data_IF_910342364423
#
_entry.id   IF_910342364423
#
_cell.length_a   1.000
_cell.length_b   1.000
_cell.length_c   1.000
_cell.angle_alpha   90.00
_cell.angle_beta   90.00
_cell.angle_gamma   90.00
#
_symmetry.space_group_name_H-M   'P 1'
#
loop_
_entity.id
_entity.type
_entity.pdbx_description
1 polymer ?
#
# COMPACT_ATOMS: atom_id res chain seq x y z
N UNK A 1 -14.81 5.36 -23.66
CA UNK A 1 -15.65 5.55 -22.50
C UNK A 1 -15.18 5.54 -20.86
N UNK A 2 -16.11 5.50 -19.88
CA UNK A 2 -15.58 5.68 -18.46
C UNK A 2 -14.34 4.90 -18.18
N UNK A 3 -14.19 3.36 -18.61
CA UNK A 3 -13.44 2.43 -18.44
C UNK A 3 -11.77 3.01 -18.59
N UNK A 4 -11.80 4.31 -19.80
CA UNK A 4 -10.55 4.22 -20.07
C UNK A 4 -9.78 5.44 -19.14
N UNK A 5 -10.72 6.23 -18.47
CA UNK A 5 -10.68 7.27 -17.49
C UNK A 5 -9.96 6.59 -16.19
N UNK A 6 -10.77 5.59 -15.91
CA UNK A 6 -10.17 4.43 -14.41
C UNK A 6 -8.84 3.70 -14.92
N UNK A 7 -8.71 3.28 -16.03
CA UNK A 7 -7.06 2.86 -16.66
C UNK A 7 -6.38 3.89 -16.47
N UNK A 8 -6.23 5.16 -17.10
CA UNK A 8 -5.14 5.60 -17.01
C UNK A 8 -4.95 6.00 -15.36
N UNK A 9 -6.35 5.82 -14.43
CA UNK A 9 -5.84 6.71 -13.32
C UNK A 9 -4.89 5.66 -12.51
N UNK A 10 -5.18 4.25 -12.47
CA UNK A 10 -4.62 3.24 -11.86
C UNK A 10 -2.77 3.74 -12.61
N UNK A 11 -2.55 3.59 -13.96
CA UNK A 11 -1.26 3.42 -14.48
C UNK A 11 -0.64 4.98 -14.09
N UNK A 12 -1.36 6.32 -13.90
CA UNK A 12 -0.66 7.77 -13.40
C UNK A 12 -0.24 7.33 -12.17
N UNK A 13 -1.53 6.91 -11.83
CA UNK A 13 -1.63 7.71 -9.92
C UNK A 13 -0.24 6.31 -9.96
N UNK A 14 0.10 5.24 -9.86
CA UNK A 14 1.15 4.27 -9.70
C UNK A 14 2.19 4.90 -9.96
N UNK A 15 2.41 5.40 -11.31
CA UNK A 15 3.91 6.12 -11.79
C UNK A 15 3.90 7.41 -10.79
N UNK A 16 3.29 8.10 -10.42
CA UNK A 16 3.02 9.30 -9.84
C UNK A 16 3.65 8.99 -8.36
N UNK A 17 3.11 8.05 -7.62
CA UNK A 17 3.56 6.94 -7.02
C UNK A 17 5.51 6.48 -6.96
N UNK A 18 5.46 5.99 -7.69
CA UNK A 18 7.13 5.71 -7.89
C UNK A 18 8.08 6.64 -7.80
N UNK A 19 7.41 8.16 -7.69
CA UNK A 19 8.69 9.23 -7.81
C UNK A 19 8.33 10.54 -7.02
N UNK A 20 7.22 9.63 -5.87
CA UNK A 20 7.10 10.96 -4.70
C UNK A 20 8.46 10.60 -3.94
N UNK A 21 8.78 11.56 -2.78
CA UNK A 21 9.83 11.62 -1.58
C UNK A 21 9.16 11.77 -0.65
N UNK A 22 8.26 12.42 -0.20
CA UNK A 22 7.11 12.13 0.87
C UNK A 22 6.52 11.01 1.19
N UNK A 23 6.74 10.51 2.27
CA UNK A 23 6.13 9.14 3.07
C UNK A 23 4.70 8.93 2.87
N UNK A 24 4.10 10.23 3.20
CA UNK A 24 2.54 10.38 3.58
C UNK A 24 1.90 10.02 2.33
N UNK A 25 2.29 11.28 1.20
CA UNK A 25 2.37 11.49 -0.11
C UNK A 25 2.08 9.47 -0.80
N UNK A 26 3.36 9.13 -0.70
CA UNK A 26 3.40 7.87 -1.61
C UNK A 26 2.35 7.15 -0.83
N UNK A 27 1.75 7.00 -0.06
CA UNK A 27 0.59 6.05 0.76
C UNK A 27 -0.39 6.32 0.28
N UNK A 28 -0.81 8.05 0.30
CA UNK A 28 -1.97 8.38 -0.73
C UNK A 28 -2.19 8.33 -2.03
N UNK A 29 -0.95 8.18 -2.87
CA UNK A 29 -1.52 8.43 -4.24
C UNK A 29 -1.48 6.59 -4.17
N UNK A 30 -0.94 5.88 -3.70
CA UNK A 30 -1.15 4.32 -3.99
C UNK A 30 -2.42 4.26 -3.28
N UNK A 31 -3.48 4.57 -2.33
CA UNK A 31 -4.91 4.65 -2.46
C UNK A 31 -5.75 5.27 -3.17
N UNK A 32 -5.11 5.98 -4.13
CA UNK A 32 -5.89 6.56 -5.34
C UNK A 32 -5.51 5.23 -6.73
N UNK A 33 -4.43 4.72 -6.55
CA UNK A 33 -4.23 3.51 -7.39
C UNK A 33 -4.67 2.23 -7.55
N UNK A 34 -5.42 2.02 -6.29
CA UNK A 34 -5.98 0.97 -5.60
C UNK A 34 -7.68 0.90 -6.60
N UNK A 35 -8.04 2.65 -5.70
CA UNK A 35 -9.35 2.73 -5.98
C UNK A 35 -9.58 2.98 -7.35
N UNK A 36 -8.83 3.28 -8.50
CA UNK A 36 -9.19 2.93 -9.42
C UNK A 36 -9.11 1.62 -9.96
N UNK A 37 -8.50 0.85 -10.05
CA UNK A 37 -8.77 -0.94 -9.58
C UNK A 37 -9.83 -1.06 -8.63
N UNK A 38 -10.69 -0.82 -7.93
CA UNK A 38 -11.70 -1.08 -7.36
C UNK A 38 -13.06 -0.28 -8.59
N UNK A 39 -12.88 1.00 -9.10
CA UNK A 39 -13.61 1.59 -10.35
C UNK A 39 -13.74 0.76 -11.37
N UNK A 40 -12.36 0.15 -12.04
CA UNK A 40 -12.55 -1.02 -12.81
C UNK A 40 -13.61 -2.20 -13.08
N UNK A 41 -13.24 -2.81 -11.34
CA UNK A 41 -14.39 -3.92 -10.89
C UNK A 41 -15.97 -3.75 -11.00
N UNK A 42 -16.09 -2.38 -10.70
CA UNK A 42 -17.06 -2.00 -10.67
C UNK A 42 -17.97 -1.74 -11.89
N UNK A 43 -17.19 -1.15 -12.87
CA UNK A 43 -17.61 -1.06 -14.53
C UNK A 43 -18.06 -2.25 -15.37
N UNK A 44 -16.93 -3.43 -14.47
CA UNK A 44 -16.92 -4.79 -15.47
C UNK A 44 -18.07 -5.07 -15.71
N UNK A 45 -19.45 -4.71 -14.80
CA UNK A 45 -20.88 -5.14 -14.53
C UNK A 45 -21.06 -6.72 -14.49
N UNK A 46 -20.46 -7.04 -13.78
CA UNK A 46 -20.68 -8.42 -13.80
C UNK A 46 -20.29 -9.11 -11.96
N UNK A 47 -20.68 -9.78 -11.52
CA UNK A 47 -21.15 -10.61 -10.20
C UNK A 47 -19.30 -10.57 -9.40
N UNK A 48 -18.55 -10.84 -10.48
CA UNK A 48 -16.95 -11.72 -10.54
C UNK A 48 -16.49 -10.08 -9.84
N UNK A 49 -16.13 -9.04 -10.27
CA UNK A 49 -16.03 -7.76 -10.77
C UNK A 49 -16.49 -6.62 -9.16
N UNK A 50 -17.79 -6.78 -9.25
CA UNK A 50 -18.68 -6.12 -8.34
C UNK A 50 -18.16 -6.83 -6.72
N UNK A 51 -17.96 -7.92 -6.82
CA UNK A 51 -17.52 -8.67 -5.28
C UNK A 51 -16.24 -8.35 -5.06
N UNK A 52 -15.47 -8.32 -6.00
CA UNK A 52 -13.93 -8.56 -5.90
C UNK A 52 -13.96 -6.97 -5.33
N UNK A 53 -14.89 -5.77 -6.42
CA UNK A 53 -14.51 -4.58 -5.68
C UNK A 53 -14.53 -4.29 -4.54
N UNK A 54 -16.09 -4.68 -3.58
CA UNK A 54 -16.11 -4.43 -2.91
C UNK A 54 -15.35 -5.00 -1.43
N UNK A 55 -14.72 -6.46 -1.61
CA UNK A 55 -14.06 -6.30 -1.01
C UNK A 55 -12.18 -5.82 -0.64
N UNK A 56 -12.00 -5.26 -2.06
CA UNK A 56 -11.20 -4.78 -1.86
C UNK A 56 -11.10 -3.55 -1.24
N UNK A 57 -12.47 -2.78 -1.08
CA UNK A 57 -12.64 -1.40 -0.76
C UNK A 57 -12.76 -1.95 0.98
N UNK A 58 -13.08 -3.35 1.36
CA UNK A 58 -12.84 -3.12 2.53
C UNK A 58 -11.15 -3.78 3.30
N UNK A 59 -10.77 -4.48 2.49
CA UNK A 59 -9.10 -4.76 2.10
C UNK A 59 -8.47 -3.63 2.37
N UNK A 60 -8.49 -2.95 1.48
CA UNK A 60 -7.90 -1.21 1.71
C UNK A 60 -8.07 -0.36 2.58
N UNK A 61 -9.48 -0.31 3.11
CA UNK A 61 -9.72 0.34 4.36
C UNK A 61 -8.94 -0.40 5.74
N UNK A 62 -8.38 -1.78 5.73
CA UNK A 62 -8.09 -1.67 6.90
C UNK A 62 -6.20 -1.49 7.02
N UNK A 63 -5.82 -1.86 5.55
CA UNK A 63 -4.22 -1.76 4.87
C UNK A 63 -3.62 -0.30 4.63
N UNK A 64 -4.45 0.43 4.45
CA UNK A 64 -4.34 1.98 4.07
C UNK A 64 -4.31 2.95 5.61
N UNK A 65 -4.86 2.67 6.40
CA UNK A 65 -5.08 3.21 8.02
C UNK A 65 -3.55 2.46 8.49
N UNK A 66 -3.61 1.63 8.74
CA UNK A 66 -2.50 0.99 9.37
C UNK A 66 -0.94 1.35 8.34
N UNK A 67 -0.78 1.49 7.38
CA UNK A 67 0.34 2.19 6.96
C UNK A 67 0.55 3.61 7.22
N UNK A 68 -0.82 4.56 7.31
CA UNK A 68 -0.28 5.94 7.95
C UNK A 68 -0.19 6.28 9.25
N UNK A 69 -0.90 4.88 9.71
CA UNK A 69 -0.21 4.94 11.67
C UNK A 69 1.10 4.62 11.39
N UNK A 70 1.87 3.83 10.61
CA UNK A 70 3.37 3.38 10.43
C UNK A 70 4.23 4.65 10.57
N UNK A 71 3.71 5.63 9.29
CA UNK A 71 3.95 6.98 9.26
C UNK A 71 4.14 7.66 9.97
N UNK A 72 2.76 7.93 11.06
CA UNK A 72 2.80 8.71 12.28
C UNK A 72 3.37 8.24 13.57
N UNK A 73 4.01 6.74 13.82
CA UNK A 73 4.38 6.45 14.19
C UNK A 73 6.18 6.79 14.22
N UNK A 74 6.83 6.94 12.90
CA UNK A 74 7.93 7.32 12.53
C UNK A 74 8.21 9.46 12.19
N UNK A 75 6.98 9.59 11.98
CA UNK A 75 7.17 11.12 12.30
C UNK A 75 6.92 11.50 13.47
N UNK A 76 6.40 11.03 14.80
CA UNK A 76 6.41 10.87 15.87
C UNK A 76 7.81 11.11 16.29
N UNK A 77 8.77 10.22 15.91
CA UNK A 77 9.85 10.51 16.60
C UNK A 77 10.61 10.97 15.88
N UNK A 78 10.94 11.10 14.01
CA UNK A 78 11.76 11.55 13.02
C UNK A 78 11.42 13.15 12.89
N UNK A 79 10.06 13.58 13.21
CA UNK A 79 9.57 15.12 13.16
C UNK A 79 10.12 15.42 11.39
N UNK A 80 10.20 14.46 10.57
CA UNK A 80 10.29 14.28 9.12
C UNK A 80 9.31 13.18 8.34
N UNK A 81 8.91 13.50 7.17
CA UNK A 81 8.32 12.67 6.25
C UNK A 81 9.23 12.44 5.16
N UNK A 82 9.79 13.01 4.58
CA UNK A 82 11.18 13.21 3.48
C UNK A 82 11.62 11.61 3.93
N UNK A 83 12.13 10.69 2.61
CA UNK A 83 12.48 9.04 2.20
C UNK A 83 13.79 10.03 2.57
N UNK A 84 14.68 10.49 2.11
CA UNK A 84 16.02 10.61 2.30
C UNK A 84 16.05 10.67 3.92
N UNK A 85 15.83 10.89 5.20
CA UNK A 85 16.50 11.24 6.08
C UNK A 85 16.29 9.50 6.88
N UNK A 86 15.08 8.81 6.30
CA UNK A 86 15.40 7.30 6.86
C UNK A 86 16.40 6.38 6.49
N UNK A 87 16.54 5.49 6.86
CA UNK A 87 17.58 4.51 6.86
C UNK A 87 18.00 3.41 7.77
N UNK A 88 18.08 2.26 7.68
CA UNK A 88 18.29 1.23 8.82
C UNK A 88 17.37 1.23 10.02
N UNK A 89 16.15 1.71 9.96
CA UNK A 89 14.92 1.90 11.04
C UNK A 89 14.90 0.45 11.59
N UNK A 90 15.32 -0.81 10.59
CA UNK A 90 15.14 -2.25 11.82
C UNK A 90 15.92 -2.23 12.54
N UNK A 91 17.27 -1.63 12.72
CA UNK A 91 18.33 -1.99 13.61
C UNK A 91 17.94 -1.31 15.10
N UNK A 92 17.05 -0.24 15.20
CA UNK A 92 16.46 0.08 16.07
C UNK A 92 14.85 -0.10 16.98
N UNK A 93 14.26 -0.35 15.70
CA UNK A 93 12.60 -0.41 15.87
C UNK A 93 12.39 -1.84 15.08
N UNK A 94 13.00 -2.85 15.52
CA UNK A 94 12.39 -4.37 14.86
C UNK A 94 11.22 -4.68 15.12
N UNK A 95 10.29 -4.80 15.86
CA UNK A 95 8.72 -4.86 16.37
C UNK A 95 7.88 -3.88 15.18
N UNK A 96 8.65 -2.60 15.47
CA UNK A 96 7.89 -1.99 13.82
C UNK A 96 8.37 -2.33 12.57
N UNK A 97 9.19 -2.36 12.26
CA UNK A 97 9.54 -2.96 11.02
C UNK A 97 9.04 -4.22 10.55
N UNK A 98 8.52 -4.96 11.83
CA UNK A 98 7.96 -6.44 11.17
C UNK A 98 6.16 -6.16 10.99
N UNK A 99 5.50 -4.84 11.91
CA UNK A 99 4.67 -4.40 11.47
C UNK A 99 4.20 -3.34 10.21
N UNK A 100 5.16 -3.11 9.99
CA UNK A 100 5.24 -1.90 8.46
C UNK A 100 5.63 -3.19 7.12
N UNK A 101 6.16 -4.25 7.32
CA UNK A 101 6.41 -4.97 6.47
C UNK A 101 4.75 -5.63 5.95
N UNK A 102 4.17 -6.44 7.32
CA UNK A 102 3.15 -6.88 7.17
C UNK A 102 1.87 -5.68 6.42
N UNK A 103 1.82 -4.40 6.69
CA UNK A 103 1.09 -3.51 6.19
C UNK A 103 1.47 -3.42 4.28
N UNK A 104 2.68 -3.24 4.22
CA UNK A 104 3.23 -3.19 3.24
C UNK A 104 2.92 -4.39 2.34
N UNK A 105 2.82 -6.13 2.79
CA UNK A 105 2.64 -7.29 1.85
C UNK A 105 1.18 -6.81 1.33
N UNK A 106 0.20 -6.51 2.66
CA UNK A 106 -0.66 -6.55 2.36
C UNK A 106 -1.43 -5.20 1.58
N UNK A 107 -0.48 -4.33 1.09
CA UNK A 107 -0.93 -2.93 0.26
C UNK A 107 0.18 -3.69 -1.38
N UNK A 108 0.60 -4.13 -0.88
CA UNK A 108 0.44 -5.21 -2.73
C UNK A 108 -0.09 -6.57 -3.18
N UNK A 109 -0.95 -6.91 -1.86
CA UNK A 109 -2.14 -7.91 -2.02
C UNK A 109 -1.37 -9.17 -2.23
N UNK A 110 -0.22 -9.79 -1.40
CA UNK A 110 0.11 -10.97 -1.51
C UNK A 110 -0.95 -11.48 -0.97
N UNK A 111 -0.53 -12.80 -1.72
CA UNK A 111 -1.65 -14.25 -1.01
C UNK A 111 -2.01 -14.80 -0.02
N UNK A 112 -2.93 -14.48 1.63
CA UNK A 112 -2.73 -14.79 2.83
C UNK A 112 -2.76 -13.44 2.98
N UNK A 113 -3.24 -12.42 2.24
CA UNK A 113 -3.66 -11.20 2.86
C UNK A 113 -4.82 -10.45 2.32
N UNK A 114 -6.06 -9.80 3.10
CA UNK A 114 -7.13 -9.26 2.68
C UNK A 114 -7.18 -8.49 1.23
N UNK A 115 -6.83 -7.99 0.74
CA UNK A 115 -6.76 -7.15 -0.46
C UNK A 115 -6.51 -8.18 -1.95
N UNK A 116 -5.60 -9.48 -1.79
CA UNK A 116 -5.10 -10.29 -2.75
C UNK A 116 -6.67 -10.88 -3.42
N UNK A 117 -7.31 -11.08 -2.73
CA UNK A 117 -8.61 -11.79 -3.12
C UNK A 117 -9.91 -11.18 -4.02
N UNK A 118 -9.58 -9.89 -3.49
CA UNK A 118 -10.40 -8.64 -3.63
C UNK A 118 -10.06 -8.32 -5.73
N UNK A 119 -8.87 -8.07 -5.57
CA UNK A 119 -7.63 -8.04 -6.59
C UNK A 119 -7.78 -8.78 -7.72
N UNK A 120 -7.44 -10.42 -7.38
CA UNK A 120 -8.00 -11.26 -8.01
C UNK A 120 -9.57 -10.86 -9.12
N UNK A 121 -10.35 -11.13 -7.99
CA UNK A 121 -11.65 -11.44 -8.69
C UNK A 121 -12.24 -9.49 -9.54
N UNK A 122 -11.44 -8.84 -8.90
CA UNK A 122 -11.82 -7.32 -9.78
C UNK A 122 -11.11 -7.75 -11.59
N UNK A 123 -9.66 -8.76 -11.29
CA UNK A 123 -9.16 -8.78 -12.69
C UNK A 123 -9.54 -9.75 -13.36
N UNK A 124 -10.26 -10.89 -12.67
CA UNK A 124 -11.13 -11.78 -13.47
C UNK A 124 -12.07 -11.21 -13.85
N UNK A 125 -12.79 -10.49 -12.91
CA UNK A 125 -14.17 -9.70 -13.61
C UNK A 125 -13.76 -8.63 -15.09
N UNK A 126 -12.55 -8.24 -15.01
CA UNK A 126 -11.91 -7.54 -16.37
C UNK A 126 -11.70 -8.18 -17.39
N UNK A 127 -11.14 -9.28 -16.99
CA UNK A 127 -10.67 -10.09 -18.35
C UNK A 127 -12.16 -10.65 -19.07
N UNK A 128 -13.30 -10.92 -18.49
CA UNK A 128 -14.33 -11.50 -19.12
C UNK A 128 -14.94 -10.33 -20.03
N UNK A 129 -15.02 -9.28 -19.50
CA UNK A 129 -15.46 -8.08 -19.82
C UNK A 129 -14.15 -7.57 -21.69
N UNK A 130 -13.35 -7.35 -20.96
CA UNK A 130 -12.15 -7.18 -21.80
C UNK A 130 -10.50 -7.29 -21.43
N UNK A 131 -10.29 -8.21 -22.26
CA UNK A 131 -8.65 -8.68 -22.12
C UNK A 131 -7.57 -7.62 -22.08
N UNK A 132 -7.68 -6.47 -22.31
CA UNK A 132 -7.17 -5.54 -22.82
C UNK A 132 -6.99 -4.67 -21.49
N UNK A 133 -8.35 -4.24 -20.81
CA UNK A 133 -8.50 -3.49 -19.82
C UNK A 133 -7.91 -4.38 -18.38
N UNK A 134 -7.96 -6.01 -18.59
CA UNK A 134 -7.16 -6.31 -17.51
C UNK A 134 -5.56 -6.37 -17.50
N UNK A 135 -5.44 -6.51 -18.42
CA UNK A 135 -3.77 -6.30 -18.64
C UNK A 135 -3.12 -4.91 -18.41
N UNK A 136 -4.05 -3.67 -18.86
CA UNK A 136 -3.72 -2.79 -17.98
C UNK A 136 -4.02 -2.84 -16.44
N UNK A 137 -4.61 -3.22 -16.26
CA UNK A 137 -5.22 -3.30 -14.54
C UNK A 137 -3.97 -4.03 -13.71
N UNK A 138 -3.43 -5.13 -14.52
CA UNK A 138 -2.63 -6.29 -14.22
C UNK A 138 -1.29 -5.03 -14.06
N UNK A 139 -0.83 -4.50 -14.38
CA UNK A 139 0.75 -3.47 -15.06
C UNK A 139 0.27 -2.43 -13.38
N UNK A 140 -0.60 -2.49 -13.32
CA UNK A 140 -0.85 -1.43 -12.04
C UNK A 140 -0.60 -1.81 -10.38
N UNK A 141 -0.79 -3.46 -10.62
CA UNK A 141 -0.25 -3.99 -9.32
C UNK A 141 1.47 -4.80 -9.68
N UNK A 142 1.91 -4.27 -10.87
CA UNK A 142 2.99 -4.65 -10.86
C UNK A 142 3.99 -3.54 -10.63
N UNK A 143 3.61 -2.28 -11.08
CA UNK A 143 3.57 -1.00 -10.80
C UNK A 143 3.54 -0.88 -8.35
N UNK A 144 2.59 -1.45 -8.16
CA UNK A 144 2.27 -1.31 -6.40
C UNK A 144 3.02 -2.05 -5.93
N UNK A 145 3.55 -3.02 -6.46
CA UNK A 145 4.83 -3.96 -5.91
C UNK A 145 6.56 -3.62 -5.74
N UNK A 146 6.24 -2.71 -6.82
CA UNK A 146 7.60 -1.86 -7.55
C UNK A 146 7.78 -0.70 -5.92
N UNK A 147 6.75 0.45 -6.17
CA UNK A 147 6.87 1.49 -5.43
C UNK A 147 6.67 0.95 -3.49
N UNK A 148 6.14 -0.12 -3.98
CA UNK A 148 5.71 -0.28 -2.07
C UNK A 148 7.00 -1.34 -1.80
N UNK A 149 7.91 -2.07 -2.64
CA UNK A 149 8.80 -2.92 -1.90
C UNK A 149 10.26 -1.67 -1.85
N UNK A 150 9.93 -1.12 -2.77
CA UNK A 150 11.11 0.01 -2.83
C UNK A 150 10.97 1.38 -1.91
N UNK A 151 10.26 1.70 -0.78
CA UNK A 151 9.53 2.44 -0.12
C UNK A 151 10.08 1.61 0.78
N UNK A 152 9.84 0.26 1.25
CA UNK A 152 10.12 -0.55 2.45
C UNK A 152 11.26 -0.48 2.73
N UNK A 153 12.70 -0.70 1.56
CA UNK A 153 13.69 -1.04 1.43
C UNK A 153 14.82 0.17 2.06
N UNK A 154 14.25 1.10 1.08
CA UNK A 154 14.79 2.69 1.72
C UNK A 154 14.63 2.93 3.26
N UNK A 155 13.54 3.23 4.25
CA UNK A 155 12.78 3.40 5.16
C UNK A 155 13.66 2.27 5.74
N UNK A 156 13.45 1.11 5.55
CA UNK A 156 13.66 -0.04 6.98
C UNK A 156 15.58 -0.58 6.72
N UNK A 157 15.94 -0.96 5.50
CA UNK A 157 16.63 -1.33 5.33
C UNK A 157 18.17 -0.01 4.91
N UNK A 158 18.89 -0.58 5.17
CA UNK A 158 20.51 -0.02 4.38
C UNK A 158 21.04 0.53 5.77
N UNK A 159 22.53 1.34 5.96
CA UNK A 159 22.74 1.56 6.75
C UNK A 159 22.11 3.12 7.65
N UNK A 160 22.11 3.09 9.28
CA UNK A 160 21.73 4.60 10.10
C UNK A 160 22.39 5.54 9.67
N UNK A 161 21.41 6.71 9.67
CA UNK A 161 22.50 7.68 9.03
C UNK A 161 22.17 8.04 10.61
N UNK A 162 23.49 8.62 10.91
CA UNK A 162 23.88 9.02 12.69
C UNK A 162 23.82 10.55 12.83
N UNK A 163 23.55 11.30 11.41
CA UNK A 163 23.21 12.46 11.80
C UNK A 163 21.77 13.38 11.90
N UNK A 164 20.75 12.29 11.54
CA UNK A 164 19.70 12.41 11.36
C UNK A 164 19.02 11.25 12.47
N UNK A 165 19.23 10.22 12.89
CA UNK A 165 18.74 9.15 13.77
C UNK A 165 19.65 9.30 14.93
N UNK A 166 18.51 9.60 15.81
CA UNK A 166 18.89 9.39 17.66
C UNK A 166 18.22 7.75 17.80
N UNK A 167 18.95 7.37 18.66
CA UNK A 167 18.21 5.78 19.19
C UNK A 167 16.98 5.75 19.73
N UNK A 168 15.61 6.02 18.81
CA UNK A 168 14.56 5.79 19.74
C UNK A 168 13.95 4.31 19.65
N UNK A 169 13.25 4.55 20.62
CA UNK A 169 12.33 3.20 21.16
C UNK A 169 11.44 2.96 20.42
N UNK A 170 11.40 1.53 20.34
CA UNK A 170 10.50 0.31 19.32
C UNK A 170 8.95 1.03 20.06
N UNK A 171 8.17 0.21 19.20
CA UNK A 171 6.64 0.59 19.42
C UNK A 171 6.55 0.61 21.16
N UNK A 172 5.71 1.67 21.18
CA UNK A 172 4.95 1.48 22.83
C UNK A 172 3.70 0.70 23.06
N UNK A 173 3.62 0.15 23.80
CA UNK A 173 2.06 -0.64 24.51
C UNK A 173 0.76 -0.03 23.56
N UNK A 174 0.43 1.64 23.66
CA UNK A 174 -0.41 1.95 23.30
C UNK A 174 -0.14 1.93 21.59
N UNK A 175 0.94 2.38 21.43
CA UNK A 175 0.94 2.14 20.06
C UNK A 175 0.83 0.46 19.26
N UNK A 176 1.42 -0.40 19.64
CA UNK A 176 1.05 -1.52 19.39
C UNK A 176 -0.61 -2.04 19.46
N UNK A 177 -1.07 -1.55 20.73
CA UNK A 177 -3.30 -1.89 20.71
C UNK A 177 -3.46 -1.56 19.40
N UNK A 178 -3.24 -0.08 19.26
CA UNK A 178 -4.02 1.10 17.75
C UNK A 178 -3.79 -0.25 16.78
N UNK A 179 -2.61 -0.76 16.68
CA UNK A 179 -2.18 -1.89 15.55
C UNK A 179 -2.75 -3.32 15.66
N UNK A 180 -3.21 -3.72 16.71
CA UNK A 180 -3.75 -4.87 16.94
C UNK A 180 -5.09 -5.28 15.99
N UNK A 181 -6.36 -4.50 15.96
CA UNK A 181 -7.28 -4.79 14.91
C UNK A 181 -7.25 -4.61 14.07
N UNK A 182 -6.14 -4.01 13.23
CA UNK A 182 -5.71 -4.00 12.19
C UNK A 182 -5.05 -5.00 11.24
N UNK A 183 -4.43 -5.40 12.38
CA UNK A 183 -3.11 -6.54 12.11
C UNK A 183 -4.21 -7.94 11.40
N UNK A 184 -5.17 -8.03 12.87
CA UNK A 184 -6.24 -9.15 12.40
C UNK A 184 -6.90 -8.87 11.16
N UNK A 185 -7.24 -8.10 11.02
CA UNK A 185 -8.49 -8.09 9.74
C UNK A 185 -7.24 -8.05 8.70
N UNK A 186 -5.88 -8.29 8.81
CA UNK A 186 -5.40 -7.74 7.51
C UNK A 186 -5.04 -9.61 6.96
#
# INVERSE_FOLDING_TARGET
GLGDVYKRQVIYASLTTVRQVDLKKIIAYSSVAHMGVVMLGLFSLNAQGVEGSILLMLGHGLVSPGLFMCVGVLYDRYKTRLVKYYGGVVHTMPLFATIFLLFTMGNIGLPGTSNFVGEFLVLTGCYQTNTLIAALGATGMVLGGAYSLWLYNRVVYGFPKPHYINTYADINRREFFMFVPLIIGT
#
